data_IF_637593581401
#
_entry.id   IF_637593581401
#
_cell.length_a   1.000
_cell.length_b   1.000
_cell.length_c   1.000
_cell.angle_alpha   90.00
_cell.angle_beta   90.00
_cell.angle_gamma   90.00
#
_symmetry.space_group_name_H-M   'P 1'
#
loop_
_entity.id
_entity.type
_entity.pdbx_description
1 polymer ?
#
# COMPACT_ATOMS: atom_id res chain seq x y z
N UNK A 1 -11.43 -31.60 17.99
CA UNK A 1 -10.21 -31.63 17.22
C UNK A 1 -9.05 -31.27 18.30
N UNK A 2 -7.92 -32.28 18.32
CA UNK A 2 -7.30 -31.99 18.93
C UNK A 2 -6.67 -30.97 19.22
N UNK A 3 -6.47 -29.73 19.97
CA UNK A 3 -5.19 -28.60 20.07
C UNK A 3 -4.28 -29.99 20.98
N UNK A 4 -2.66 -30.11 20.45
CA UNK A 4 -1.71 -30.46 20.81
C UNK A 4 -0.70 -29.20 21.54
N UNK A 5 -0.85 -28.94 22.81
CA UNK A 5 0.94 -28.40 23.44
C UNK A 5 0.00 -28.21 24.43
N UNK A 6 1.32 -29.33 25.66
CA UNK A 6 2.67 -28.91 25.97
C UNK A 6 3.58 -29.47 25.28
N UNK A 7 3.35 -30.59 24.70
CA UNK A 7 4.46 -31.34 24.05
C UNK A 7 5.27 -31.02 22.85
N UNK A 8 4.73 -30.00 22.43
CA UNK A 8 5.70 -29.13 21.09
C UNK A 8 6.44 -28.30 21.03
N UNK A 9 6.94 -27.43 22.60
CA UNK A 9 8.00 -26.83 23.21
C UNK A 9 9.02 -27.64 23.67
N UNK A 10 8.49 -29.05 24.43
CA UNK A 10 9.77 -29.62 24.64
C UNK A 10 10.51 -30.18 23.00
N UNK A 11 10.07 -30.64 22.28
CA UNK A 11 10.58 -31.05 21.37
C UNK A 11 11.63 -29.93 19.78
N UNK A 12 11.55 -29.07 20.08
CA UNK A 12 12.41 -28.06 19.49
C UNK A 12 13.85 -27.62 20.13
N UNK A 13 13.85 -27.89 21.68
CA UNK A 13 14.73 -27.51 21.99
C UNK A 13 16.02 -28.21 21.98
N UNK A 14 16.10 -29.32 21.14
CA UNK A 14 17.06 -30.52 20.52
C UNK A 14 17.06 -30.36 18.96
N UNK A 15 16.47 -29.62 18.13
CA UNK A 15 16.83 -29.82 17.14
C UNK A 15 18.05 -29.68 16.06
N UNK A 16 18.23 -30.34 15.62
CA UNK A 16 19.59 -30.12 14.52
C UNK A 16 19.29 -29.05 13.85
N UNK A 17 20.51 -28.16 13.81
CA UNK A 17 20.30 -26.70 12.37
C UNK A 17 19.61 -27.32 11.19
N UNK A 18 19.75 -28.48 10.33
CA UNK A 18 19.04 -29.01 9.51
C UNK A 18 17.75 -29.44 9.57
N UNK A 19 17.41 -29.79 10.82
CA UNK A 19 15.78 -30.01 11.43
C UNK A 19 15.15 -28.34 11.05
N UNK A 20 15.83 -27.58 11.85
CA UNK A 20 15.14 -25.78 11.66
C UNK A 20 15.15 -25.23 10.19
N UNK A 21 16.71 -25.72 9.54
CA UNK A 21 16.28 -25.13 7.91
C UNK A 21 15.19 -25.81 7.43
N UNK A 22 14.84 -27.55 7.52
CA UNK A 22 13.84 -27.56 6.70
C UNK A 22 12.36 -27.14 7.51
N UNK A 23 12.36 -26.68 8.72
CA UNK A 23 10.96 -26.25 9.05
C UNK A 23 10.71 -24.64 8.52
N UNK A 24 11.96 -24.15 8.53
CA UNK A 24 11.90 -22.78 8.07
C UNK A 24 12.06 -22.46 6.43
N UNK A 25 12.05 -23.81 6.10
CA UNK A 25 11.56 -23.67 4.37
C UNK A 25 10.06 -24.29 4.04
N UNK A 26 9.31 -24.48 5.30
CA UNK A 26 8.15 -24.92 5.24
C UNK A 26 7.46 -23.76 5.97
N UNK A 27 7.54 -22.86 6.65
CA UNK A 27 7.02 -21.53 7.14
C UNK A 27 7.46 -20.41 6.76
N UNK A 28 8.30 -19.95 5.76
CA UNK A 28 8.96 -19.16 4.70
C UNK A 28 9.12 -19.27 3.79
N UNK A 29 8.23 -18.43 2.58
CA UNK A 29 8.39 -18.65 1.43
C UNK A 29 8.85 -17.08 0.74
N UNK A 30 9.75 -17.23 -0.06
CA UNK A 30 9.83 -15.93 -1.03
C UNK A 30 10.03 -15.61 -2.73
N UNK A 31 9.97 -14.81 -2.69
CA UNK A 31 10.14 -14.91 -4.54
C UNK A 31 10.18 -13.43 -4.69
N UNK A 32 10.67 -13.22 -6.14
CA UNK A 32 10.97 -11.68 -6.80
C UNK A 32 9.78 -11.68 -7.59
N UNK A 33 9.40 -10.66 -7.61
CA UNK A 33 7.34 -10.97 -8.42
C UNK A 33 7.94 -9.40 -9.49
N UNK A 34 7.35 -9.59 -10.38
CA UNK A 34 6.92 -8.41 -11.66
C UNK A 34 7.22 -7.51 -11.00
N UNK A 35 7.69 -6.01 -11.69
CA UNK A 35 7.86 -4.95 -11.50
C UNK A 35 8.68 -5.48 -10.56
N UNK A 36 9.58 -5.99 -9.93
CA UNK A 36 11.10 -5.81 -8.93
C UNK A 36 10.11 -5.62 -7.38
N UNK A 37 9.37 -6.38 -7.41
CA UNK A 37 8.80 -6.76 -5.84
C UNK A 37 9.09 -7.74 -5.09
N UNK A 38 9.35 -7.52 -4.01
CA UNK A 38 10.20 -8.69 -2.76
C UNK A 38 8.45 -9.56 -2.65
N UNK A 39 8.27 -10.36 -2.65
CA UNK A 39 6.87 -11.19 -1.18
C UNK A 39 8.13 -12.13 -0.82
N UNK A 40 7.63 -11.77 0.58
CA UNK A 40 7.41 -12.64 1.93
C UNK A 40 6.43 -12.92 2.22
N UNK A 41 6.01 -14.92 2.14
CA UNK A 41 5.21 -15.31 3.23
C UNK A 41 5.65 -15.93 4.34
N UNK A 42 5.52 -15.67 5.73
CA UNK A 42 5.50 -15.96 7.19
C UNK A 42 4.23 -16.77 7.91
N UNK A 43 4.25 -17.90 7.69
CA UNK A 43 3.47 -18.78 8.21
C UNK A 43 3.75 -19.17 9.97
N UNK A 44 4.54 -18.90 10.40
CA UNK A 44 4.80 -18.86 11.70
C UNK A 44 6.11 -18.37 12.21
N UNK A 45 5.63 -17.65 13.12
CA UNK A 45 7.29 -16.04 13.56
C UNK A 45 7.74 -17.21 14.65
N UNK A 46 8.92 -17.41 13.68
CA UNK A 46 10.30 -17.79 14.55
C UNK A 46 10.44 -17.43 16.08
N UNK A 47 10.86 -17.85 17.56
CA UNK A 47 11.15 -17.25 18.19
C UNK A 47 12.74 -16.93 18.24
N UNK A 48 13.43 -15.96 19.24
CA UNK A 48 14.86 -15.65 19.20
C UNK A 48 15.73 -16.81 19.18
N UNK A 49 15.64 -17.99 20.01
CA UNK A 49 16.57 -18.81 20.21
C UNK A 49 16.90 -19.60 18.79
N UNK A 50 15.62 -19.62 17.98
CA UNK A 50 15.71 -20.48 16.10
C UNK A 50 16.24 -19.26 15.62
N UNK A 51 15.78 -17.86 15.75
CA UNK A 51 16.42 -17.05 14.42
C UNK A 51 18.03 -16.97 14.84
N UNK A 52 18.53 -17.29 16.45
CA UNK A 52 19.74 -16.66 16.27
C UNK A 52 20.73 -18.32 15.96
N UNK A 53 20.07 -19.43 15.62
CA UNK A 53 20.69 -20.52 15.05
C UNK A 53 20.88 -20.36 13.71
N UNK A 54 19.75 -19.92 12.88
CA UNK A 54 19.54 -20.26 11.70
C UNK A 54 19.46 -19.03 11.00
N UNK A 55 20.15 -17.53 11.64
CA UNK A 55 19.90 -16.01 11.10
C UNK A 55 20.71 -15.92 10.22
N UNK A 56 21.99 -16.37 10.01
CA UNK A 56 22.60 -16.47 8.73
C UNK A 56 22.67 -16.94 7.64
N UNK A 57 21.85 -17.84 7.37
CA UNK A 57 20.77 -18.59 6.24
C UNK A 57 20.05 -17.93 6.05
N UNK A 58 18.72 -17.02 7.18
CA UNK A 58 17.76 -16.03 6.43
C UNK A 58 18.62 -15.12 5.79
N UNK A 59 19.34 -14.65 6.45
CA UNK A 59 19.38 -13.39 5.96
C UNK A 59 20.50 -13.89 4.50
N UNK A 60 21.53 -14.14 4.10
CA UNK A 60 22.53 -14.74 3.14
C UNK A 60 20.94 -15.33 1.98
N UNK A 61 20.56 -16.31 2.24
CA UNK A 61 19.66 -16.98 1.18
C UNK A 61 17.95 -16.18 0.93
N UNK A 62 17.52 -15.34 1.69
CA UNK A 62 16.25 -14.92 1.90
C UNK A 62 16.23 -13.31 1.91
N UNK A 63 17.18 -12.66 2.76
CA UNK A 63 17.21 -11.57 3.08
C UNK A 63 17.73 -10.98 1.95
N UNK A 64 18.91 -11.17 1.79
CA UNK A 64 19.73 -10.11 0.37
C UNK A 64 19.24 -10.10 -0.69
N UNK A 65 18.42 -11.47 -1.21
CA UNK A 65 17.36 -11.31 -2.60
C UNK A 65 16.29 -10.25 -2.20
N UNK A 66 15.62 -10.09 -1.27
CA UNK A 66 15.02 -8.77 -0.69
C UNK A 66 15.23 -7.93 -0.96
N UNK A 67 16.30 -7.40 -0.54
CA UNK A 67 17.54 -6.21 -0.43
C UNK A 67 17.42 -5.31 -1.43
N UNK A 68 17.38 -6.15 -3.11
CA UNK A 68 17.02 -5.57 -4.18
C UNK A 68 15.73 -4.89 -5.01
N UNK A 69 15.01 -5.59 -3.91
CA UNK A 69 13.62 -5.22 -4.73
C UNK A 69 13.08 -3.72 -4.14
N UNK A 70 12.67 -3.39 -5.03
CA UNK A 70 11.82 -1.99 -4.88
C UNK A 70 10.58 -1.50 -3.71
N UNK A 71 10.03 -2.62 -3.38
CA UNK A 71 9.19 -2.72 -2.35
C UNK A 71 8.79 -3.90 -1.69
N UNK A 72 8.28 -3.98 -0.95
CA UNK A 72 8.09 -5.50 -0.29
C UNK A 72 6.72 -5.65 0.13
N UNK A 73 5.99 -6.93 -0.04
CA UNK A 73 4.90 -7.58 0.36
C UNK A 73 5.03 -8.60 1.59
N UNK A 74 4.58 -8.34 2.65
CA UNK A 74 4.74 -9.46 4.04
C UNK A 74 3.66 -9.65 3.66
N UNK A 75 3.36 -11.19 3.72
CA UNK A 75 2.17 -12.65 3.33
C UNK A 75 2.17 -12.73 4.87
N UNK A 76 1.00 -12.42 5.52
CA UNK A 76 0.50 -12.87 6.52
C UNK A 76 -0.84 -13.62 6.68
N UNK A 77 -1.31 -13.88 5.47
CA UNK A 77 -2.72 -14.18 5.51
C UNK A 77 -2.67 -15.64 6.08
N UNK A 78 -1.74 -16.71 5.72
CA UNK A 78 -1.97 -18.21 6.34
C UNK A 78 -1.25 -18.24 7.76
N UNK A 79 -0.54 -17.04 8.12
CA UNK A 79 0.09 -17.34 9.68
C UNK A 79 -0.99 -17.06 10.75
N UNK A 80 -0.73 -18.52 11.55
CA UNK A 80 -1.25 -18.79 12.90
C UNK A 80 -0.61 -18.98 14.10
N UNK A 81 0.22 -17.59 14.58
CA UNK A 81 0.46 -17.44 15.57
C UNK A 81 2.32 -17.55 15.67
N UNK A 82 2.87 -17.18 16.55
CA UNK A 82 4.32 -17.39 16.76
C UNK A 82 4.61 -17.05 18.23
N UNK A 83 5.84 -16.77 18.31
CA UNK A 83 6.60 -16.48 19.40
C UNK A 83 7.10 -15.36 19.59
N UNK A 84 6.84 -14.61 20.58
CA UNK A 84 6.42 -12.89 21.27
C UNK A 84 8.19 -12.74 21.24
N UNK A 85 9.05 -13.35 21.04
CA UNK A 85 10.42 -13.05 21.53
C UNK A 85 11.19 -12.78 19.44
N UNK A 86 10.50 -13.07 18.87
CA UNK A 86 10.42 -13.02 17.52
C UNK A 86 10.02 -11.83 16.91
N UNK A 87 9.62 -11.14 17.42
CA UNK A 87 8.63 -9.59 17.18
C UNK A 87 9.83 -8.46 16.70
N UNK A 88 10.99 -8.48 17.73
CA UNK A 88 11.94 -7.66 17.56
C UNK A 88 12.46 -8.17 16.83
N UNK A 89 12.86 -8.90 16.13
CA UNK A 89 13.70 -9.11 14.73
C UNK A 89 12.85 -8.58 13.53
N UNK A 90 11.57 -8.99 13.53
CA UNK A 90 10.90 -8.62 12.19
C UNK A 90 10.66 -7.12 12.28
N UNK A 91 10.33 -6.41 13.36
CA UNK A 91 10.13 -5.25 13.33
C UNK A 91 11.75 -4.16 13.12
N UNK A 92 12.48 -4.65 13.40
CA UNK A 92 13.45 -4.47 13.37
C UNK A 92 14.16 -4.03 11.88
N UNK A 93 14.11 -5.41 11.05
CA UNK A 93 14.61 -5.43 9.75
C UNK A 93 13.71 -4.24 9.02
N UNK A 94 12.49 -4.21 8.92
CA UNK A 94 11.40 -3.52 8.43
C UNK A 94 11.29 -1.61 8.73
N UNK A 95 11.58 -1.48 10.16
CA UNK A 95 11.49 -0.12 10.78
C UNK A 95 12.89 0.47 10.51
N UNK A 96 13.43 1.91 9.73
CA UNK A 96 13.74 2.51 9.28
C UNK A 96 14.15 3.66 10.08
N UNK A 97 15.16 3.76 11.29
CA UNK A 97 15.65 4.09 12.28
C UNK A 97 16.73 3.81 12.87
N UNK A 98 17.64 4.79 13.30
CA UNK A 98 18.67 4.66 14.22
C UNK A 98 18.40 4.94 15.97
N UNK A 99 17.04 5.08 15.67
CA UNK A 99 16.21 5.23 17.22
C UNK A 99 16.08 3.73 17.72
N UNK A 100 15.98 3.28 18.54
CA UNK A 100 15.76 2.15 19.50
C UNK A 100 14.16 2.59 19.76
N UNK A 101 13.28 1.22 19.31
CA UNK A 101 11.47 2.19 19.28
C UNK A 101 10.95 0.65 20.54
N UNK A 102 10.34 1.78 21.32
CA UNK A 102 9.04 0.91 22.13
C UNK A 102 8.55 0.39 21.45
N UNK A 103 7.99 -0.98 20.58
CA UNK A 103 6.85 -0.76 20.23
C UNK A 103 5.72 -1.96 20.31
N UNK A 104 5.98 -2.55 21.64
CA UNK A 104 5.10 -3.10 22.72
C UNK A 104 5.42 -3.26 23.91
N UNK A 105 4.57 -3.74 24.87
CA UNK A 105 4.75 -4.33 26.14
C UNK A 105 4.13 -5.26 26.38
N UNK A 106 4.20 -6.68 27.08
CA UNK A 106 3.84 -7.61 27.11
C UNK A 106 3.54 -7.67 28.64
N UNK A 107 2.32 -7.84 29.05
CA UNK A 107 1.99 -8.52 30.53
C UNK A 107 1.97 -9.83 30.53
N UNK A 108 2.14 -10.53 31.39
CA UNK A 108 2.12 -12.17 32.08
C UNK A 108 1.48 -11.90 33.22
N UNK A 109 0.48 -12.41 33.26
CA UNK A 109 -0.23 -12.70 34.29
C UNK A 109 0.40 -13.60 35.71
N UNK A 110 0.50 -14.93 35.15
CA UNK A 110 1.23 -15.78 36.03
C UNK A 110 2.27 -15.38 36.62
N UNK A 111 3.35 -15.10 35.86
CA UNK A 111 4.41 -14.65 36.21
C UNK A 111 4.18 -13.19 36.80
N UNK A 112 3.31 -12.33 36.70
CA UNK A 112 2.90 -11.06 37.50
C UNK A 112 4.11 -10.36 36.79
N UNK A 113 4.71 -10.50 35.40
CA UNK A 113 5.66 -9.42 35.27
C UNK A 113 5.24 -9.00 33.74
N UNK A 114 6.19 -7.49 33.30
CA UNK A 114 6.55 -7.28 32.35
C UNK A 114 7.06 -6.97 31.25
N UNK A 115 7.12 -7.46 29.80
CA UNK A 115 8.41 -7.71 28.99
C UNK A 115 7.95 -6.43 27.94
N UNK A 116 9.01 -5.69 27.96
CA UNK A 116 9.26 -4.58 26.94
C UNK A 116 9.80 -4.98 25.60
N UNK A 117 9.56 -5.18 25.11
CA UNK A 117 9.48 -5.21 22.83
C UNK A 117 10.18 -3.73 22.40
N UNK A 118 12.09 -3.98 22.25
CA UNK A 118 11.97 -3.12 21.32
C UNK A 118 12.44 -3.37 20.46
N UNK A 119 12.76 -2.45 19.12
CA UNK A 119 13.72 -2.65 18.28
C UNK A 119 15.24 -3.21 18.58
N UNK A 120 15.82 -3.63 17.40
CA UNK A 120 17.26 -4.22 17.70
C UNK A 120 17.95 -3.26 17.44
N UNK A 121 19.42 -2.52 18.05
CA UNK A 121 20.11 -2.09 17.82
C UNK A 121 20.79 -2.46 16.65
N UNK A 122 20.79 -3.38 16.20
CA UNK A 122 21.67 -4.11 15.32
C UNK A 122 20.77 -4.99 14.77
N UNK A 123 20.94 -5.34 13.57
CA UNK A 123 20.52 -6.45 12.49
C UNK A 123 21.79 -7.27 12.03
N UNK A 124 21.52 -8.28 11.82
CA UNK A 124 22.02 -9.34 11.16
C UNK A 124 22.01 -8.68 9.67
N UNK A 125 23.22 -8.44 9.05
CA UNK A 125 23.38 -7.69 7.59
C UNK A 125 22.71 -6.37 7.71
N UNK A 126 21.45 -5.80 7.03
CA UNK A 126 21.24 -4.33 6.66
C UNK A 126 19.43 -4.36 7.31
N UNK A 127 19.25 -3.31 7.10
CA UNK A 127 17.49 -2.74 7.58
C UNK A 127 17.02 -2.75 6.27
N UNK A 128 15.73 -2.84 6.04
CA UNK A 128 14.84 -2.70 5.01
C UNK A 128 14.92 -1.06 4.69
N UNK A 129 15.52 -0.48 3.44
CA UNK A 129 15.20 1.14 2.92
C UNK A 129 13.78 1.58 3.84
N UNK A 130 13.88 2.35 4.20
CA UNK A 130 12.93 3.23 4.39
C UNK A 130 12.31 4.47 3.57
N UNK A 131 12.87 4.44 2.50
CA UNK A 131 12.37 4.65 1.04
C UNK A 131 11.58 3.47 0.69
N UNK A 132 11.42 2.63 0.64
CA UNK A 132 11.33 1.59 0.00
C UNK A 132 9.37 1.39 0.67
N UNK A 133 8.40 0.76 0.19
CA UNK A 133 7.27 0.83 0.17
C UNK A 133 7.04 -1.02 0.92
N UNK A 134 6.40 -1.05 1.89
CA UNK A 134 6.18 -1.98 2.67
C UNK A 134 4.30 -2.29 2.62
N UNK A 135 4.12 -3.37 2.13
CA UNK A 135 2.55 -4.10 2.37
C UNK A 135 2.48 -4.59 2.84
N UNK A 136 1.54 -5.24 4.11
CA UNK A 136 1.15 -6.29 4.98
C UNK A 136 -0.11 -7.13 4.63
N UNK A 137 -0.06 -8.07 4.23
CA UNK A 137 -1.38 -8.72 3.59
C UNK A 137 -2.13 -9.25 5.02
N UNK A 138 -3.23 -10.04 5.42
CA UNK A 138 -3.93 -9.89 6.64
C UNK A 138 -5.47 -10.86 5.64
N UNK A 139 -5.34 -11.84 6.68
CA UNK A 139 -6.79 -12.59 6.34
C UNK A 139 -7.32 -13.04 7.74
N UNK A 140 -9.15 -13.23 8.05
CA UNK A 140 -9.50 -13.41 9.31
C UNK A 140 -8.52 -14.95 9.89
N UNK A 141 -8.02 -15.75 9.08
CA UNK A 141 -6.85 -16.63 9.34
C UNK A 141 -5.49 -16.20 10.10
N UNK A 142 -5.25 -14.94 10.02
CA UNK A 142 -4.51 -14.57 10.97
C UNK A 142 -4.60 -13.97 12.12
N UNK A 143 -3.69 -14.92 13.29
CA UNK A 143 -4.06 -14.94 14.75
C UNK A 143 -2.70 -14.93 15.04
N UNK A 144 -2.69 -13.82 16.60
CA UNK A 144 -1.92 -14.26 17.81
C UNK A 144 -0.36 -13.18 17.26
N UNK A 145 0.67 -13.91 18.17
CA UNK A 145 1.99 -13.00 17.83
C UNK A 145 2.06 -11.89 16.10
N UNK A 146 1.94 -12.66 15.31
CA UNK A 146 1.55 -12.25 13.73
C UNK A 146 0.58 -10.88 13.72
N UNK A 147 -0.58 -10.97 14.76
CA UNK A 147 -1.37 -9.31 14.42
C UNK A 147 -1.02 -8.28 15.42
N UNK A 148 0.36 -8.86 16.58
CA UNK A 148 0.88 -7.61 17.05
C UNK A 148 1.86 -7.53 16.18
N UNK A 149 2.65 -8.12 14.97
CA UNK A 149 3.42 -7.21 14.08
C UNK A 149 2.93 -6.40 12.82
N UNK A 150 1.53 -7.18 12.59
CA UNK A 150 0.81 -6.05 11.44
C UNK A 150 -0.06 -4.95 12.44
N UNK A 151 -0.41 -4.72 13.40
CA UNK A 151 -0.75 -3.55 14.33
C UNK A 151 0.39 -2.67 14.44
N UNK A 152 1.80 -2.93 15.03
CA UNK A 152 2.98 -2.62 15.12
C UNK A 152 3.23 -1.38 14.13
N UNK A 153 3.37 -2.43 12.70
CA UNK A 153 4.08 -2.07 11.59
C UNK A 153 2.86 -0.84 10.99
N UNK A 154 1.55 -1.13 11.28
CA UNK A 154 0.30 0.03 10.72
C UNK A 154 0.48 0.98 11.64
N UNK A 155 0.74 1.17 13.04
CA UNK A 155 0.65 2.37 13.78
C UNK A 155 2.17 3.14 13.89
N UNK A 156 3.11 2.68 13.23
CA UNK A 156 4.41 3.48 13.07
C UNK A 156 4.19 3.78 11.58
N UNK A 157 3.24 3.64 10.72
CA UNK A 157 2.61 4.03 9.65
C UNK A 157 4.11 3.07 8.48
N UNK A 158 4.93 2.13 8.50
CA UNK A 158 6.21 1.94 8.42
C UNK A 158 5.03 0.90 7.33
N UNK A 159 3.74 0.35 7.23
CA UNK A 159 3.62 -0.51 6.10
C UNK A 159 1.76 -0.33 5.92
N UNK A 160 1.60 -0.38 4.54
CA UNK A 160 0.21 -0.15 4.38
C UNK A 160 -0.56 -1.85 5.28
N UNK A 161 -1.74 -1.93 5.76
CA UNK A 161 -2.39 -3.53 6.06
C UNK A 161 -3.58 -3.66 5.04
N UNK A 162 -3.12 -3.67 4.00
CA UNK A 162 -4.21 -4.82 2.75
C UNK A 162 -4.99 -5.88 3.11
N UNK A 163 -6.20 -6.35 3.06
CA UNK A 163 -6.73 -7.50 3.43
C UNK A 163 -8.28 -7.29 4.19
N UNK A 164 -7.69 -8.56 4.70
CA UNK A 164 -9.53 -8.51 5.80
C UNK A 164 -8.71 -8.07 7.45
N UNK A 165 -9.66 -7.97 8.14
CA UNK A 165 -9.68 -7.97 9.57
C UNK A 165 -9.27 -9.62 10.18
N UNK A 166 -8.13 -9.01 10.57
CA UNK A 166 -7.54 -10.16 11.80
C UNK A 166 -8.42 -11.25 12.59
N UNK A 167 -7.88 -12.21 13.11
CA UNK A 167 -8.91 -12.96 14.06
C UNK A 167 -9.46 -12.18 15.45
N UNK A 168 -8.37 -11.30 15.93
CA UNK A 168 -8.44 -10.66 17.19
C UNK A 168 -8.18 -12.30 18.34
N UNK A 169 -7.35 -12.89 18.14
CA UNK A 169 -6.44 -13.55 19.12
C UNK A 169 -5.86 -13.27 20.45
N UNK A 170 -5.31 -13.70 21.00
CA UNK A 170 -4.59 -13.04 22.50
C UNK A 170 -2.85 -13.94 22.33
N UNK A 171 -2.03 -13.26 22.81
CA UNK A 171 -0.94 -13.86 22.94
C UNK A 171 -0.75 -15.18 23.62
N UNK A 172 -1.02 -15.41 24.00
CA UNK A 172 -1.03 -16.64 25.29
C UNK A 172 -2.21 -16.72 25.86
N UNK A 173 -2.53 -18.26 25.79
CA UNK A 173 -3.82 -19.01 26.17
C UNK A 173 -3.71 -19.85 26.92
N UNK A 174 -3.98 -20.01 28.30
CA UNK A 174 -3.63 -21.40 28.85
C UNK A 174 -5.05 -22.32 29.23
N UNK A 175 -5.28 -23.48 29.09
CA UNK A 175 -5.84 -24.34 29.33
C UNK A 175 -5.78 -24.74 30.61
N UNK A 176 -6.53 -24.53 31.58
CA UNK A 176 -6.28 -24.84 32.85
C UNK A 176 -7.48 -25.90 33.55
N UNK A 177 -7.31 -26.96 33.91
CA UNK A 177 -7.96 -28.01 34.61
C UNK A 177 -8.79 -27.78 36.21
N UNK A 178 -9.96 -27.66 35.99
CA UNK A 178 -10.60 -27.00 36.88
C UNK A 178 -10.61 -28.08 38.42
N UNK A 179 -9.84 -27.70 39.13
CA UNK A 179 -9.60 -29.02 40.60
C UNK A 179 -8.85 -30.57 39.75
N UNK A 180 -9.76 -31.70 40.65
CA UNK A 180 -9.97 -33.09 39.80
C UNK A 180 -11.01 -33.23 38.79
N UNK A 181 -11.59 -32.29 38.30
CA UNK A 181 -12.92 -32.52 37.50
C UNK A 181 -12.27 -32.66 36.28
N UNK A 182 -13.20 -32.99 35.46
CA UNK A 182 -12.57 -33.10 33.65
C UNK A 182 -13.01 -31.90 32.99
N UNK A 183 -13.50 -31.19 33.79
CA UNK A 183 -13.89 -29.19 33.14
C UNK A 183 -12.13 -28.84 33.17
N UNK A 184 -12.63 -28.10 31.96
CA UNK A 184 -10.73 -26.90 31.63
C UNK A 184 -11.59 -25.39 31.33
N UNK A 185 -11.20 -24.34 31.99
CA UNK A 185 -11.06 -23.47 31.93
C UNK A 185 -10.05 -23.18 30.63
N UNK A 186 -10.21 -22.01 29.85
CA UNK A 186 -9.12 -21.60 28.65
C UNK A 186 -9.43 -20.13 28.68
N UNK A 187 -7.89 -19.80 29.62
CA UNK A 187 -7.56 -17.85 29.88
C UNK A 187 -6.69 -17.18 29.32
N UNK A 188 -6.73 -15.96 28.77
CA UNK A 188 -6.02 -15.47 28.48
C UNK A 188 -4.93 -14.99 29.26
N UNK A 189 -3.81 -15.42 29.46
CA UNK A 189 -2.76 -15.19 30.48
C UNK A 189 -1.89 -13.76 30.24
N UNK A 190 -1.67 -13.61 29.06
CA UNK A 190 -0.80 -12.81 28.18
C UNK A 190 -1.51 -11.32 27.83
N UNK A 191 -1.27 -10.27 27.77
CA UNK A 191 -1.71 -9.46 26.72
C UNK A 191 -1.05 -8.50 26.46
N UNK A 192 -1.19 -7.54 25.05
CA UNK A 192 -0.22 -6.47 24.60
C UNK A 192 -0.53 -5.24 25.13
N UNK A 193 0.09 -3.96 25.84
CA UNK A 193 0.28 -2.81 26.22
C UNK A 193 0.51 -1.72 25.42
N UNK A 194 0.22 -2.06 24.51
CA UNK A 194 1.19 -1.46 23.31
C UNK A 194 1.39 0.35 23.44
N UNK A 195 2.38 0.69 23.35
CA UNK A 195 2.86 2.11 23.76
C UNK A 195 1.99 3.08 22.24
N UNK A 196 1.91 2.60 21.35
CA UNK A 196 1.67 3.33 19.90
C UNK A 196 -0.06 3.20 19.67
N UNK A 197 -0.79 2.86 20.55
CA UNK A 197 -2.08 3.03 20.68
C UNK A 197 -3.01 3.65 21.54
N UNK A 198 -3.06 5.20 21.54
CA UNK A 198 -3.68 6.00 22.63
C UNK A 198 -4.11 5.70 23.58
N UNK A 199 -3.52 4.88 24.07
CA UNK A 199 -3.67 3.98 26.09
C UNK A 199 -4.92 3.19 25.91
N UNK A 200 -6.02 3.38 25.05
CA UNK A 200 -7.02 2.46 25.15
C UNK A 200 -7.33 1.17 23.51
N UNK A 201 -6.82 1.33 22.69
CA UNK A 201 -6.96 1.10 21.43
C UNK A 201 -5.89 -0.55 21.55
N UNK A 202 -5.94 -1.89 21.69
CA UNK A 202 -5.55 -3.08 21.57
C UNK A 202 -5.93 -3.73 20.33
N UNK A 203 -5.33 -4.52 19.08
CA UNK A 203 -5.36 -5.73 18.81
C UNK A 203 -5.96 -6.80 19.29
N UNK A 204 -6.04 -6.88 20.34
CA UNK A 204 -6.41 -8.44 21.24
C UNK A 204 -8.26 -8.31 21.17
N UNK A 205 -8.65 -9.29 20.51
CA UNK A 205 -10.01 -9.27 21.00
C UNK A 205 -10.79 -8.84 19.89
N UNK A 206 -10.56 -7.91 18.91
CA UNK A 206 -11.10 -7.21 17.86
C UNK A 206 -10.41 -7.54 16.52
N UNK A 207 -9.01 -7.91 16.29
CA UNK A 207 -7.91 -7.92 15.53
C UNK A 207 -7.40 -6.73 14.84
N UNK A 208 -6.74 -6.66 13.80
CA UNK A 208 -6.38 -5.39 13.21
C UNK A 208 -6.88 -4.98 12.21
N UNK A 209 -7.72 -4.49 12.04
CA UNK A 209 -8.42 -3.64 11.13
C UNK A 209 -7.90 -3.57 9.96
N UNK A 210 -7.44 -3.78 8.91
CA UNK A 210 -6.74 -3.46 7.66
C UNK A 210 -6.82 -1.52 6.99
N UNK A 211 -5.92 -1.17 6.66
CA UNK A 211 -6.40 -0.06 6.32
C UNK A 211 -7.24 0.27 4.85
N UNK A 212 -6.80 -0.92 3.88
CA UNK A 212 -7.62 -1.71 2.96
C UNK A 212 -8.39 -2.74 2.91
N UNK A 213 -9.18 -2.46 3.41
CA UNK A 213 -10.52 -4.05 3.54
C UNK A 213 -11.43 -4.32 2.34
N UNK A 214 -10.27 -5.44 1.82
CA UNK A 214 -10.67 -6.40 1.03
C UNK A 214 -10.35 -7.74 1.26
N UNK A 215 -11.46 -8.71 0.12
CA UNK A 215 -11.39 -10.54 0.50
C UNK A 215 -9.16 -10.35 0.31
N UNK A 216 -9.49 -11.51 1.34
CA UNK A 216 -7.99 -12.28 1.11
C UNK A 216 -7.41 -12.46 -0.16
N UNK A 217 -8.47 -13.19 -1.15
CA UNK A 217 -7.98 -13.68 -2.33
C UNK A 217 -7.15 -12.20 -3.14
N UNK A 218 -8.47 -10.64 -2.78
CA UNK A 218 -7.72 -10.24 -3.63
C UNK A 218 -6.54 -9.16 -3.30
N UNK A 219 -5.90 -9.19 -1.88
CA UNK A 219 -5.41 -8.39 -1.47
C UNK A 219 -3.99 -8.57 -1.93
N UNK A 220 -3.13 -9.51 -2.50
CA UNK A 220 -2.03 -9.29 -3.71
C UNK A 220 -2.34 -8.68 -4.47
N UNK A 221 -3.11 -8.78 -5.25
CA UNK A 221 -3.42 -7.65 -6.33
C UNK A 221 -3.57 -6.27 -6.17
N UNK A 222 -4.39 -6.40 -5.28
CA UNK A 222 -4.67 -5.13 -4.50
C UNK A 222 -3.33 -4.07 -4.07
N UNK A 223 -2.21 -5.20 -3.38
CA UNK A 223 -1.17 -4.53 -2.72
C UNK A 223 -0.60 -4.05 -4.11
N UNK A 224 -0.21 -4.73 -4.88
CA UNK A 224 0.80 -4.78 -6.41
C UNK A 224 0.49 -3.09 -7.05
N UNK A 225 -1.27 -3.54 -7.15
CA UNK A 225 -1.86 -1.78 -7.58
C UNK A 225 -1.07 -1.04 -7.01
N UNK A 226 -1.09 -0.81 -5.68
CA UNK A 226 -0.40 0.05 -4.84
C UNK A 226 0.73 0.62 -5.11
N UNK A 227 1.33 -0.64 -5.00
CA UNK A 227 3.00 0.12 -4.78
C UNK A 227 3.50 0.20 -6.46
N UNK A 228 2.58 -0.41 -7.57
CA UNK A 228 3.01 0.36 -8.72
C UNK A 228 2.90 1.59 -9.17
N UNK A 229 1.56 2.17 -8.47
CA UNK A 229 0.48 3.59 -8.39
C UNK A 229 2.26 4.44 -7.76
N UNK A 230 3.01 4.21 -6.49
CA UNK A 230 3.29 4.76 -5.77
C UNK A 230 4.85 4.79 -6.62
N UNK A 231 5.31 3.80 -6.95
CA UNK A 231 6.36 4.11 -7.53
C UNK A 231 6.42 4.91 -9.09
N UNK A 232 5.23 4.77 -9.99
CA UNK A 232 4.79 5.41 -10.84
C UNK A 232 4.88 7.45 -10.79
N UNK A 233 4.30 7.40 -9.12
CA UNK A 233 3.96 8.69 -8.73
C UNK A 233 4.57 9.70 -8.99
N UNK A 234 6.14 9.61 -8.56
CA UNK A 234 7.12 10.65 -8.55
C UNK A 234 7.34 11.36 -10.16
N UNK A 235 7.51 9.96 -10.86
CA UNK A 235 7.55 10.37 -12.51
C UNK A 235 6.59 11.19 -13.25
N UNK A 236 5.38 10.91 -12.90
CA UNK A 236 3.63 11.25 -12.88
C UNK A 236 3.72 13.26 -12.87
N UNK A 237 4.09 13.33 -10.98
CA UNK A 237 4.09 14.16 -10.26
C UNK A 237 5.10 15.60 -11.44
N UNK A 238 6.37 14.56 -11.69
CA UNK A 238 7.14 15.46 -12.35
C UNK A 238 7.02 15.97 -14.10
N UNK A 239 6.51 14.92 -14.42
CA UNK A 239 5.82 15.64 -16.01
C UNK A 239 4.74 16.73 -16.24
N UNK A 240 3.70 16.55 -14.96
CA UNK A 240 2.71 17.07 -14.76
C UNK A 240 3.25 19.03 -14.08
N UNK A 241 4.28 18.90 -13.49
CA UNK A 241 5.25 19.92 -13.47
C UNK A 241 5.89 21.03 -14.47
N UNK A 242 6.35 20.01 -15.60
CA UNK A 242 7.03 19.88 -16.74
C UNK A 242 5.72 20.93 -17.64
N UNK A 243 4.70 20.30 -17.79
CA UNK A 243 3.27 20.15 -18.76
C UNK A 243 3.07 22.29 -18.27
N UNK A 244 2.63 22.09 -16.87
CA UNK A 244 2.47 23.39 -16.54
C UNK A 244 3.49 24.51 -16.78
N UNK A 245 4.70 24.15 -16.53
CA UNK A 245 5.79 25.14 -16.85
C UNK A 245 5.80 25.46 -18.10
N UNK A 246 5.62 24.50 -19.22
CA UNK A 246 5.91 24.72 -20.69
C UNK A 246 4.16 25.08 -21.48
N UNK A 247 3.03 25.14 -20.92
CA UNK A 247 2.21 25.31 -21.85
C UNK A 247 0.82 25.60 -21.05
N UNK A 248 1.14 25.66 -19.87
CA UNK A 248 0.11 26.85 -19.27
C UNK A 248 0.10 27.78 -19.34
N UNK A 249 -0.89 28.96 -19.41
CA UNK A 249 -1.69 30.05 -20.10
C UNK A 249 -1.31 31.24 -18.94
N UNK A 250 -1.57 30.70 -17.89
CA UNK A 250 -2.06 31.51 -16.40
C UNK A 250 -0.50 31.13 -15.75
N UNK A 251 1.02 31.94 -16.68
CA UNK A 251 2.37 31.80 -16.11
C UNK A 251 2.39 32.27 -14.90
N UNK A 252 1.65 33.43 -13.98
CA UNK A 252 1.79 34.24 -12.99
C UNK A 252 1.36 32.96 -11.63
N UNK A 253 0.68 31.62 -11.88
CA UNK A 253 -0.04 31.00 -11.02
C UNK A 253 0.82 29.51 -10.71
N UNK A 254 1.70 29.57 -12.25
CA UNK A 254 2.69 28.26 -12.07
C UNK A 254 3.09 28.30 -10.81
N UNK A 255 4.55 29.24 -10.37
CA UNK A 255 5.12 29.05 -9.08
C UNK A 255 4.18 28.43 -7.95
N UNK A 256 2.98 29.29 -7.84
CA UNK A 256 2.59 28.90 -6.47
C UNK A 256 2.10 27.64 -6.68
N UNK A 257 1.17 26.79 -8.08
CA UNK A 257 1.04 25.76 -8.25
C UNK A 257 2.20 24.17 -8.12
N UNK A 258 3.70 24.14 -8.71
CA UNK A 258 4.54 23.80 -8.44
C UNK A 258 4.67 24.01 -6.94
N UNK A 259 4.63 24.59 -6.09
CA UNK A 259 5.05 24.59 -4.75
C UNK A 259 4.17 23.72 -3.89
N UNK A 260 2.72 23.75 -4.21
CA UNK A 260 1.50 23.21 -3.41
C UNK A 260 1.89 21.84 -4.54
N UNK A 261 1.85 21.26 -5.60
CA UNK A 261 2.00 20.26 -5.85
C UNK A 261 3.21 18.97 -4.76
N UNK A 262 4.81 19.87 -4.91
CA UNK A 262 5.77 19.18 -3.70
C UNK A 262 4.97 19.41 -1.99
N UNK A 263 4.00 20.10 -1.58
CA UNK A 263 3.44 19.97 -0.44
C UNK A 263 2.27 19.10 -0.07
N UNK A 264 2.00 18.34 -1.01
CA UNK A 264 1.02 17.46 -0.80
C UNK A 264 1.40 15.98 0.18
N UNK A 265 0.68 15.48 0.82
CA UNK A 265 0.86 14.83 1.54
C UNK A 265 0.08 13.17 0.65
N UNK A 266 1.06 12.38 0.05
CA UNK A 266 0.85 11.15 -0.67
C UNK A 266 0.19 9.94 -0.33
N UNK A 267 0.39 10.05 1.10
CA UNK A 267 0.58 9.08 2.25
C UNK A 267 -0.83 8.68 2.20
N UNK A 268 -2.14 8.97 1.68
CA UNK A 268 -3.40 8.49 1.96
C UNK A 268 -3.75 8.30 0.77
N UNK A 269 -2.97 8.12 -0.65
CA UNK A 269 -3.27 8.07 -1.92
C UNK A 269 -3.44 6.48 -2.30
N UNK A 270 -4.43 5.85 -2.16
CA UNK A 270 -3.92 3.76 -2.85
C UNK A 270 -4.90 3.63 -4.18
N UNK A 271 -5.45 4.47 -4.68
CA UNK A 271 -5.62 4.21 -6.36
C UNK A 271 -5.24 5.81 -7.13
N UNK A 272 -5.39 5.16 -8.75
CA UNK A 272 -4.85 6.61 -9.22
C UNK A 272 -6.35 8.08 -9.12
N UNK A 273 -7.49 7.14 -8.85
CA UNK A 273 -8.23 8.10 -8.62
C UNK A 273 -8.33 9.27 -7.85
N UNK A 274 -7.72 8.68 -6.31
CA UNK A 274 -7.23 9.12 -5.24
C UNK A 274 -6.00 10.51 -5.42
N UNK A 275 -5.20 9.80 -6.66
CA UNK A 275 -4.25 10.61 -7.17
C UNK A 275 -4.85 11.83 -7.74
N UNK A 276 -5.08 11.42 -8.80
CA UNK A 276 -6.07 12.68 -9.72
C UNK A 276 -6.92 13.73 -8.90
N UNK A 277 -7.58 13.21 -7.98
CA UNK A 277 -8.75 14.02 -7.33
C UNK A 277 -7.86 14.85 -6.21
N UNK A 278 -6.56 14.19 -5.42
CA UNK A 278 -5.74 15.16 -5.06
C UNK A 278 -4.99 16.02 -5.79
N UNK A 279 -4.58 16.26 -6.71
CA UNK A 279 -3.76 16.85 -7.94
C UNK A 279 -5.16 18.00 -8.50
N UNK A 280 -6.26 17.20 -8.42
CA UNK A 280 -6.85 18.34 -9.00
C UNK A 280 -7.89 19.22 -7.93
N UNK A 281 -7.57 18.82 -6.74
CA UNK A 281 -7.99 19.41 -5.79
C UNK A 281 -7.08 21.08 -5.32
N UNK A 282 -5.80 20.64 -5.92
CA UNK A 282 -4.65 21.35 -5.79
C UNK A 282 -4.52 22.59 -6.39
N UNK A 283 -4.87 21.77 -7.97
CA UNK A 283 -4.62 22.80 -9.41
C UNK A 283 -6.21 23.36 -9.25
N UNK A 284 -7.42 23.19 -8.97
CA UNK A 284 -8.42 23.88 -8.67
C UNK A 284 -8.41 25.38 -7.85
N UNK A 285 -7.60 24.47 -6.63
CA UNK A 285 -7.78 25.68 -5.42
C UNK A 285 -6.93 27.07 -5.75
N UNK A 286 -5.76 26.62 -6.46
CA UNK A 286 -4.67 27.69 -6.91
C UNK A 286 -4.80 28.40 -8.09
N UNK A 287 -5.55 27.38 -8.94
CA UNK A 287 -5.41 28.16 -10.71
C UNK A 287 -6.50 29.01 -10.68
N UNK A 288 -8.16 28.15 -10.08
CA UNK A 288 -9.13 29.13 -10.24
C UNK A 288 -9.78 28.48 -11.63
N UNK A 289 -8.91 28.06 -12.03
CA UNK A 289 -9.12 27.51 -13.56
C UNK A 289 -9.90 25.78 -14.07
N UNK A 290 -11.41 25.91 -14.17
CA UNK A 290 -11.76 24.70 -14.29
C UNK A 290 -11.90 23.85 -15.65
N UNK A 291 -10.77 24.53 -16.39
CA UNK A 291 -10.45 23.54 -17.52
C UNK A 291 -9.04 22.91 -17.24
N UNK A 292 -8.32 23.53 -15.96
CA UNK A 292 -6.88 22.88 -16.07
C UNK A 292 -7.37 21.76 -15.02
N UNK A 293 -7.57 20.43 -15.64
CA UNK A 293 -7.54 18.96 -14.50
C UNK A 293 -6.69 17.66 -15.22
N UNK A 294 -6.56 16.50 -14.50
CA UNK A 294 -5.99 15.26 -14.39
C UNK A 294 -7.48 14.49 -14.39
N UNK A 295 -7.08 13.37 -15.66
CA UNK A 295 -8.23 12.65 -15.77
C UNK A 295 -7.72 11.29 -15.94
N UNK A 296 -8.23 10.36 -14.80
CA UNK A 296 -7.71 8.56 -15.12
C UNK A 296 -8.16 8.27 -16.62
N UNK A 297 -7.33 7.77 -17.28
CA UNK A 297 -7.87 7.51 -18.38
C UNK A 297 -8.77 6.16 -18.71
N UNK A 298 -10.29 5.98 -18.98
CA UNK A 298 -10.15 5.00 -19.18
C UNK A 298 -9.83 3.83 -20.34
N UNK A 299 -9.39 2.70 -20.38
CA UNK A 299 -9.19 1.31 -21.11
C UNK A 299 -10.17 1.74 -22.23
N UNK A 300 -11.13 1.78 -22.64
CA UNK A 300 -11.87 2.34 -23.37
C UNK A 300 -11.32 4.02 -24.61
N UNK A 301 -10.86 5.03 -24.15
CA UNK A 301 -10.55 6.11 -23.97
C UNK A 301 -9.15 6.19 -24.87
N UNK A 302 -8.08 5.01 -24.11
CA UNK A 302 -6.76 5.10 -24.42
C UNK A 302 -6.86 4.49 -26.13
N UNK A 303 -7.91 4.24 -26.64
CA UNK A 303 -7.80 3.43 -27.91
C UNK A 303 -7.68 4.31 -28.87
N UNK A 304 -8.74 5.25 -28.45
CA UNK A 304 -9.46 6.87 -29.01
C UNK A 304 -7.99 7.60 -29.37
N UNK A 305 -7.05 8.18 -28.22
CA UNK A 305 -6.28 8.50 -27.78
C UNK A 305 -4.80 8.17 -29.20
N UNK A 306 -4.77 6.81 -28.92
CA UNK A 306 -3.66 5.87 -30.04
C UNK A 306 -4.17 6.42 -31.46
N UNK A 307 -5.35 6.17 -31.85
CA UNK A 307 -5.61 6.66 -32.95
C UNK A 307 -5.71 8.10 -32.91
N UNK A 308 -5.85 8.64 -32.45
CA UNK A 308 -6.03 10.48 -32.88
C UNK A 308 -4.58 10.77 -32.80
N UNK A 309 -3.27 10.29 -32.12
CA UNK A 309 -1.80 10.60 -32.05
C UNK A 309 -0.95 9.68 -33.80
N UNK A 310 -1.93 9.45 -34.52
CA UNK A 310 -1.87 8.77 -35.27
C UNK A 310 -2.49 9.53 -37.10
N UNK A 311 -3.33 10.47 -36.57
CA UNK A 311 -3.88 11.62 -37.78
C UNK A 311 -3.63 12.72 -37.12
N UNK A 312 -2.20 12.89 -36.67
CA UNK A 312 -1.86 14.51 -36.48
C UNK A 312 -0.74 14.83 -37.64
N UNK A 313 -1.46 14.36 -39.10
CA UNK A 313 -0.99 15.08 -39.97
C UNK A 313 -1.36 16.56 -40.30
N UNK A 314 -0.83 17.18 -40.02
CA UNK A 314 -1.82 18.24 -40.46
C UNK A 314 -2.08 18.30 -42.09
N UNK A 315 -3.59 18.83 -42.37
CA UNK A 315 -4.54 18.52 -43.54
C UNK A 315 -3.79 19.76 -43.90
N UNK A 316 -3.41 19.76 -45.50
CA UNK A 316 -3.36 20.76 -46.53
C UNK A 316 -4.78 21.82 -46.11
N UNK A 317 -4.40 23.17 -46.42
CA UNK A 317 -5.71 23.82 -46.25
C UNK A 317 -6.24 23.61 -47.88
N UNK A 318 -7.37 23.33 -47.13
CA UNK A 318 -8.79 22.34 -48.03
C UNK A 318 -9.20 23.82 -49.20
N UNK A 319 -8.70 23.50 -50.40
CA UNK A 319 -9.24 24.51 -51.08
C UNK A 319 -11.00 24.73 -51.35
N UNK A 320 -11.11 25.88 -51.61
CA UNK A 320 -12.73 26.52 -51.34
C UNK A 320 -13.70 25.49 -52.59
N UNK A 321 -14.35 24.50 -51.97
CA UNK A 321 -15.21 24.30 -53.01
C UNK A 321 -15.76 24.84 -54.43
N UNK A 322 -15.28 24.32 -55.96
CA UNK A 322 -15.89 25.11 -56.67
C UNK A 322 -17.83 25.67 -56.99
N UNK A 323 -18.14 24.78 -56.09
CA UNK A 323 -19.67 24.70 -56.51
C UNK A 323 -20.69 25.62 -55.55
N UNK A 324 -21.38 26.59 -56.16
CA UNK A 324 -22.31 27.91 -55.35
C UNK A 324 -23.11 26.36 -54.23
N UNK A 325 -23.58 25.99 -54.79
CA UNK A 325 -24.42 24.54 -53.83
C UNK A 325 -23.48 24.43 -52.58
N UNK A 326 -21.96 23.91 -53.20
CA UNK A 326 -21.14 23.31 -51.56
C UNK A 326 -20.81 24.47 -50.78
N UNK A 327 -20.49 25.43 -51.54
CA UNK A 327 -20.00 26.82 -50.76
C UNK A 327 -21.09 27.37 -49.66
N UNK A 328 -22.57 27.18 -50.35
CA UNK A 328 -23.80 27.54 -49.32
C UNK A 328 -24.11 26.30 -48.16
N UNK A 329 -23.60 25.36 -48.33
CA UNK A 329 -23.88 24.16 -47.64
C UNK A 329 -22.77 24.11 -46.35
N UNK A 330 -21.85 24.80 -46.55
CA UNK A 330 -20.52 25.36 -45.80
C UNK A 330 -21.21 25.95 -44.96
N UNK A 331 -21.24 27.37 -45.49
CA UNK A 331 -21.86 28.55 -45.00
C UNK A 331 -23.19 28.05 -44.03
N UNK A 332 -23.94 27.29 -44.28
CA UNK A 332 -25.18 27.09 -42.99
C UNK A 332 -24.92 26.35 -42.08
N UNK A 333 -23.74 25.19 -42.59
CA UNK A 333 -22.99 23.99 -41.13
C UNK A 333 -22.05 25.51 -40.56
N UNK A 334 -21.24 26.25 -40.96
CA UNK A 334 -20.54 27.43 -40.01
C UNK A 334 -21.25 28.76 -39.36
N UNK A 335 -22.17 29.10 -40.17
CA UNK A 335 -22.77 30.30 -39.75
C UNK A 335 -24.25 30.33 -39.70
N UNK A 336 -25.25 30.78 -39.02
CA UNK A 336 -26.87 30.95 -38.89
C UNK A 336 -27.07 32.58 -39.47
N UNK A 337 -27.36 33.06 -40.21
CA UNK A 337 -27.72 34.00 -40.75
C UNK A 337 -29.65 34.53 -40.93
N UNK A 338 -30.28 34.55 -40.35
CA UNK A 338 -31.43 36.01 -40.60
C UNK A 338 -31.52 37.17 -39.80
N UNK A 339 -32.59 37.38 -40.27
CA UNK A 339 -33.08 38.70 -40.27
C UNK A 339 -34.58 38.94 -39.80
N UNK A 340 -34.43 39.80 -38.14
CA UNK A 340 -35.49 39.64 -36.93
C UNK A 340 -36.53 40.27 -37.80
N UNK A 341 -37.48 40.47 -36.95
CA UNK A 341 -38.78 42.10 -37.25
C UNK A 341 -37.99 42.82 -36.69
N UNK A 342 -38.65 43.94 -37.86
CA UNK A 342 -37.46 45.64 -37.32
C UNK A 342 -35.98 45.57 -37.82
N UNK A 343 -35.98 44.73 -39.03
CA UNK A 343 -34.63 44.79 -39.70
C UNK A 343 -33.28 44.56 -38.72
N UNK A 344 -33.63 43.47 -37.89
CA UNK A 344 -32.21 43.43 -36.84
C UNK A 344 -32.05 42.04 -37.59
N UNK A 345 -30.26 42.10 -38.07
CA UNK A 345 -29.73 41.40 -38.49
C UNK A 345 -29.17 40.20 -37.37
N UNK A 346 -29.44 39.02 -37.64
CA UNK A 346 -28.94 37.98 -36.26
C UNK A 346 -27.82 37.19 -37.30
N UNK A 347 -26.84 36.92 -36.83
CA UNK A 347 -25.54 36.40 -36.95
C UNK A 347 -24.84 35.14 -35.83
N UNK A 348 -24.87 34.06 -36.11
CA UNK A 348 -24.28 32.93 -35.07
C UNK A 348 -23.09 32.39 -35.98
N UNK A 349 -21.99 32.42 -34.88
CA UNK A 349 -21.08 31.12 -35.25
C UNK A 349 -21.14 30.08 -34.72
N UNK A 350 -21.01 29.29 -35.47
CA UNK A 350 -21.08 27.34 -34.62
C UNK A 350 -19.98 26.89 -34.38
N UNK A 351 -18.96 27.68 -35.79
CA UNK A 351 -17.67 26.82 -35.56
C UNK A 351 -16.84 27.37 -36.41
N UNK A 352 -15.59 28.00 -35.32
CA UNK A 352 -14.44 28.58 -36.47
C UNK A 352 -13.05 27.82 -36.55
N UNK A 353 -12.85 28.37 -37.80
CA UNK A 353 -11.70 27.46 -38.54
C UNK A 353 -10.24 27.26 -37.77
N UNK A 354 -9.98 26.75 -37.35
CA UNK A 354 -8.01 26.90 -36.92
C UNK A 354 -7.53 27.52 -37.53
N UNK A 355 -6.94 28.46 -37.06
CA UNK A 355 -5.82 29.95 -38.53
C UNK A 355 -4.49 28.94 -37.96
#
# INVERSE_FOLDING_TARGET
STSGSPQHDSKRANATQEELLALLQQIIKYQVLEGNVGYLRVDYIPGQEMIEQVGEFLVNDIWKQLMETSSLVLDLQHSRGGEVSGIPFVISYLHHGDILLHVDTIYDRPSNTTTEIWTLPQVLGDRYSGEKDIVVLTSHHTVGVVEDIAYILKKMRQAIVVGEQTLGGALDLRKLRIGQSDYFITVPVARSLSPLGGGSQTWEGSGVLPRVGIPAEQALEKALAILSLRRARPGAIQRLTEVLQKYYTLVDRVPALLHHLTAIDYSSVLTEEDLAAKLNAVLQAVSEDPRLLVRVLRPEEATVGAEARQEATTPAPASLPESDSQRQALIDAVFQVSVLPGNVGYLRFDEFADS
#
